data_IF_248295215459
#
_entry.id   IF_248295215459
#
_cell.length_a   1.000
_cell.length_b   1.000
_cell.length_c   1.000
_cell.angle_alpha   90.00
_cell.angle_beta   90.00
_cell.angle_gamma   90.00
#
_symmetry.space_group_name_H-M   'P 1'
#
loop_
_entity.id
_entity.type
_entity.pdbx_description
1 polymer ?
#
# COMPACT_ATOMS: atom_id res chain seq x y z
N UNK A 1 -6.15 -6.98 -30.03
CA UNK A 1 -5.21 -7.07 -31.61
C UNK A 1 -4.05 -5.52 -31.02
N UNK A 2 -2.97 -6.12 -31.86
CA UNK A 2 -1.78 -4.95 -31.61
C UNK A 2 -2.39 -4.07 -32.67
N UNK A 3 -1.90 -2.22 -31.63
CA UNK A 3 -1.93 -1.25 -32.61
C UNK A 3 -1.21 -1.13 -33.21
N UNK A 4 -1.42 -0.70 -34.92
CA UNK A 4 -1.13 -0.71 -36.50
C UNK A 4 -0.80 0.40 -36.39
N UNK A 5 -1.89 1.81 -36.01
CA UNK A 5 -1.88 2.90 -36.30
C UNK A 5 -0.80 3.88 -34.83
N UNK A 6 0.12 4.51 -34.56
CA UNK A 6 0.61 5.60 -33.82
C UNK A 6 -0.44 6.07 -32.89
N UNK A 7 -1.23 7.03 -33.64
CA UNK A 7 -2.44 7.42 -32.60
C UNK A 7 -3.24 6.64 -32.04
N UNK A 8 -3.53 4.93 -32.37
CA UNK A 8 -4.23 4.61 -31.66
C UNK A 8 -3.48 3.97 -30.10
N UNK A 9 -2.26 3.72 -30.99
CA UNK A 9 -1.46 3.08 -29.26
C UNK A 9 -1.27 4.30 -28.67
N UNK A 10 -0.86 5.39 -29.16
CA UNK A 10 -0.79 6.91 -28.35
C UNK A 10 -1.70 6.74 -26.96
N UNK A 11 -3.06 6.87 -27.54
CA UNK A 11 -4.34 7.29 -27.20
C UNK A 11 -4.76 5.72 -26.01
N UNK A 12 -4.36 4.54 -26.28
CA UNK A 12 -4.41 3.61 -25.56
C UNK A 12 -3.53 3.56 -24.56
N UNK A 13 -2.24 4.13 -24.30
CA UNK A 13 -0.90 4.43 -23.56
C UNK A 13 -1.24 5.54 -22.76
N UNK A 14 -1.76 6.74 -22.90
CA UNK A 14 -2.53 7.69 -22.06
C UNK A 14 -3.76 7.63 -21.35
N UNK A 15 -4.72 6.63 -22.13
CA UNK A 15 -5.91 5.75 -21.24
C UNK A 15 -4.77 4.77 -19.97
N UNK A 16 -3.88 3.88 -20.09
CA UNK A 16 -3.34 3.02 -18.98
C UNK A 16 -2.48 4.22 -18.30
N UNK A 17 -1.73 5.05 -18.24
CA UNK A 17 -1.49 6.20 -17.62
C UNK A 17 -2.45 7.03 -16.52
N UNK A 18 -3.62 7.60 -17.45
CA UNK A 18 -4.63 7.96 -16.77
C UNK A 18 -5.35 7.16 -15.39
N UNK A 19 -5.13 6.20 -15.70
CA UNK A 19 -6.03 4.76 -15.26
C UNK A 19 -5.66 4.78 -14.40
N UNK A 20 -3.89 4.63 -13.81
CA UNK A 20 -3.33 4.26 -12.51
C UNK A 20 -3.05 5.34 -11.93
N UNK A 21 -3.02 6.93 -12.49
CA UNK A 21 -2.76 7.96 -12.12
C UNK A 21 -4.13 8.24 -11.07
N UNK A 22 -5.30 7.27 -11.68
CA UNK A 22 -6.54 7.69 -10.83
C UNK A 22 -6.59 6.79 -9.72
N UNK A 23 -6.47 5.60 -9.71
CA UNK A 23 -5.41 4.25 -8.92
C UNK A 23 -4.86 5.03 -7.37
N UNK A 24 -3.97 5.49 -7.81
CA UNK A 24 -2.92 6.38 -6.90
C UNK A 24 -3.42 7.68 -6.12
N UNK A 25 -3.83 7.92 -6.87
CA UNK A 25 -5.13 9.29 -6.36
C UNK A 25 -5.96 8.61 -5.67
N UNK A 26 -6.76 7.59 -5.47
CA UNK A 26 -7.67 7.32 -4.92
C UNK A 26 -7.41 6.93 -3.27
N UNK A 27 -5.94 6.44 -3.47
CA UNK A 27 -5.22 5.84 -2.47
C UNK A 27 -5.25 7.23 -1.44
N UNK A 28 -4.89 7.95 -2.36
CA UNK A 28 -4.31 9.34 -1.39
C UNK A 28 -5.41 10.00 -0.88
N UNK A 29 -6.64 10.40 -1.31
CA UNK A 29 -7.98 10.74 -1.34
C UNK A 29 -8.94 10.12 -0.56
N UNK A 30 -8.93 8.99 -0.28
CA UNK A 30 -9.80 7.99 0.12
C UNK A 30 -11.61 7.63 -0.43
N UNK A 31 -10.64 8.09 -1.60
CA UNK A 31 -11.98 7.83 -2.83
C UNK A 31 -12.19 6.79 -3.63
N UNK A 32 -13.45 6.50 -4.37
CA UNK A 32 -12.57 5.21 -5.35
C UNK A 32 -12.12 5.85 -6.50
N UNK A 33 -11.80 5.05 -7.51
CA UNK A 33 -11.11 5.19 -9.04
C UNK A 33 -12.80 5.54 -10.08
N UNK A 34 -12.41 6.12 -10.51
CA UNK A 34 -13.57 6.94 -11.84
C UNK A 34 -13.45 6.13 -12.73
N UNK A 35 -12.57 6.15 -13.29
CA UNK A 35 -11.70 4.80 -14.15
C UNK A 35 -12.69 3.62 -13.96
N UNK A 36 -13.17 2.73 -14.80
CA UNK A 36 -14.01 1.41 -14.31
C UNK A 36 -13.10 0.41 -15.19
N UNK A 37 -13.16 -1.02 -14.82
CA UNK A 37 -12.40 -1.92 -15.52
C UNK A 37 -12.86 -1.94 -17.08
N UNK A 38 -12.28 -1.41 -18.37
CA UNK A 38 -12.73 -1.50 -19.54
C UNK A 38 -12.38 -2.93 -19.97
N UNK A 39 -12.78 -3.01 -21.44
CA UNK A 39 -12.62 -4.12 -22.03
C UNK A 39 -10.88 -4.17 -22.28
N UNK A 40 -10.10 -3.24 -22.55
CA UNK A 40 -8.82 -3.28 -23.03
C UNK A 40 -8.10 -3.55 -21.51
N UNK A 41 -8.64 -3.38 -20.26
CA UNK A 41 -7.97 -3.81 -19.28
C UNK A 41 -7.83 -5.42 -19.17
N UNK A 42 -9.06 -6.43 -19.91
CA UNK A 42 -8.96 -7.89 -19.98
C UNK A 42 -7.60 -8.22 -20.40
N UNK A 43 -6.96 -8.04 -21.04
CA UNK A 43 -5.37 -8.49 -21.87
C UNK A 43 -4.77 -7.16 -22.08
N UNK A 44 -3.81 -6.24 -20.97
CA UNK A 44 -3.01 -5.82 -21.52
C UNK A 44 -1.65 -5.79 -22.04
N UNK A 45 -1.44 -7.33 -21.71
CA UNK A 45 -0.26 -7.47 -22.70
C UNK A 45 -0.18 -7.43 -23.82
N UNK A 46 -1.85 -7.19 -24.46
CA UNK A 46 -1.49 -7.42 -26.02
C UNK A 46 -1.07 -5.91 -26.76
N UNK A 47 -0.89 -5.00 -25.53
CA UNK A 47 -0.38 -3.43 -26.06
C UNK A 47 0.78 -3.97 -26.11
N UNK A 48 1.89 -4.62 -25.61
CA UNK A 48 2.93 -4.70 -25.81
C UNK A 48 3.72 -5.29 -27.36
N UNK A 49 2.86 -6.07 -27.77
CA UNK A 49 2.88 -6.82 -29.25
C UNK A 49 3.14 -5.52 -29.87
N UNK A 50 2.86 -4.41 -30.03
CA UNK A 50 2.68 -3.35 -30.83
C UNK A 50 4.27 -2.72 -31.45
N UNK A 51 4.24 -3.05 -32.14
CA UNK A 51 6.04 -2.22 -32.86
C UNK A 51 6.22 -1.24 -32.37
N UNK A 52 5.27 -0.24 -31.72
CA UNK A 52 5.81 1.32 -31.08
C UNK A 52 6.20 0.80 -29.46
N UNK A 53 6.05 -0.43 -28.76
CA UNK A 53 5.95 -0.55 -27.84
C UNK A 53 7.66 -0.11 -27.01
N UNK A 54 7.34 0.09 -26.28
CA UNK A 54 9.26 0.61 -25.48
C UNK A 54 9.26 -0.56 -24.05
N UNK A 55 10.05 -0.12 -23.67
CA UNK A 55 10.24 -0.47 -22.16
C UNK A 55 9.89 -0.20 -20.97
N UNK A 56 9.48 1.24 -21.37
CA UNK A 56 9.11 1.95 -20.60
C UNK A 56 7.43 1.43 -20.17
N UNK A 57 6.87 0.77 -21.59
CA UNK A 57 5.90 0.48 -21.36
C UNK A 57 5.30 -1.10 -20.84
N UNK A 58 6.47 -1.60 -20.63
CA UNK A 58 6.77 -2.90 -20.36
C UNK A 58 6.10 -2.63 -18.80
N UNK A 59 7.20 -1.43 -17.71
CA UNK A 59 6.78 -1.10 -16.53
C UNK A 59 5.39 -0.54 -16.59
N UNK A 60 4.94 0.10 -17.39
CA UNK A 60 3.64 0.90 -17.18
C UNK A 60 2.05 -0.49 -17.09
N UNK A 61 2.52 -1.60 -18.18
CA UNK A 61 1.46 -2.72 -18.24
C UNK A 61 2.03 -3.68 -16.89
N UNK A 62 2.89 -3.87 -16.51
CA UNK A 62 3.31 -4.79 -15.07
C UNK A 62 2.29 -4.11 -14.05
N UNK A 63 2.79 -2.20 -14.04
CA UNK A 63 1.43 -1.83 -12.93
C UNK A 63 -0.23 -1.99 -13.01
N UNK A 64 -0.48 -1.66 -14.50
CA UNK A 64 -1.76 -1.37 -14.66
C UNK A 64 -2.50 -3.54 -14.36
N UNK A 65 -1.73 -4.43 -14.54
CA UNK A 65 -1.74 -5.63 -14.27
C UNK A 65 -1.77 -5.77 -12.62
N UNK A 66 -0.94 -5.63 -11.91
CA UNK A 66 -1.13 -4.96 -10.24
C UNK A 66 -2.51 -4.48 -9.95
N UNK A 67 -2.61 -3.65 -10.58
CA UNK A 67 -3.63 -2.71 -9.55
C UNK A 67 -4.74 -3.39 -10.61
N UNK A 68 -5.23 -4.07 -11.51
CA UNK A 68 -6.47 -5.04 -11.87
C UNK A 68 -6.67 -6.00 -10.65
N UNK A 69 -5.04 -6.75 -10.39
CA UNK A 69 -5.33 -7.92 -9.29
C UNK A 69 -6.07 -7.22 -7.81
N UNK A 70 -5.42 -6.12 -7.56
CA UNK A 70 -5.82 -5.18 -6.35
C UNK A 70 -7.56 -4.74 -6.47
N UNK A 71 -8.25 -4.27 -7.68
CA UNK A 71 -9.13 -4.39 -8.00
C UNK A 71 -10.36 -5.59 -7.79
N UNK A 72 -9.36 -6.87 -8.03
CA UNK A 72 -10.22 -7.74 -7.49
C UNK A 72 -10.38 -8.03 -5.92
N UNK A 73 -8.72 -8.14 -5.46
CA UNK A 73 -9.06 -7.84 -3.67
C UNK A 73 -10.44 -7.17 -3.50
N UNK A 74 -10.43 -5.71 -4.00
CA UNK A 74 -11.55 -4.74 -3.26
C UNK A 74 -12.69 -4.74 -3.99
N UNK A 75 -13.03 -5.52 -4.62
CA UNK A 75 -14.25 -6.13 -5.35
C UNK A 75 -15.04 -7.29 -4.18
N UNK A 76 -13.80 -8.23 -4.21
CA UNK A 76 -14.22 -9.05 -3.26
C UNK A 76 -14.45 -9.01 -1.84
N UNK A 77 -13.73 -8.12 -0.67
CA UNK A 77 -13.65 -7.67 0.54
C UNK A 77 -14.05 -5.84 0.42
N UNK A 78 -13.84 -5.72 -0.18
CA UNK A 78 -14.00 -3.87 0.01
C UNK A 78 -15.29 -3.40 0.43
N UNK A 79 -16.13 -4.18 0.06
CA UNK A 79 -17.81 -3.54 0.30
C UNK A 79 -17.87 -3.81 1.52
N UNK A 80 -17.72 -4.44 2.84
CA UNK A 80 -18.06 -4.19 4.51
C UNK A 80 -17.02 -4.28 4.93
N UNK A 81 -16.81 -3.23 5.71
CA UNK A 81 -15.92 -2.68 6.56
C UNK A 81 -15.83 -3.79 8.09
N UNK A 82 -17.05 -3.54 8.76
CA UNK A 82 -17.81 -4.00 10.03
C UNK A 82 -17.91 -5.56 9.67
N UNK A 83 -18.16 -6.39 8.93
CA UNK A 83 -17.99 -7.80 8.92
C UNK A 83 -16.45 -8.78 8.46
N UNK A 84 -16.61 -9.30 8.94
CA UNK A 84 -15.28 -10.25 8.90
C UNK A 84 -15.71 -11.40 7.31
N UNK A 85 -15.56 -11.00 6.24
CA UNK A 85 -15.68 -11.77 5.03
C UNK A 85 -14.41 -12.91 4.83
N UNK A 86 -13.02 -12.37 5.11
CA UNK A 86 -11.78 -12.24 5.08
C UNK A 86 -12.06 -14.43 5.45
N UNK A 87 -12.33 -14.30 7.01
CA UNK A 87 -11.99 -15.75 7.30
C UNK A 87 -12.88 -16.77 6.77
N UNK A 88 -14.31 -16.44 6.03
CA UNK A 88 -14.81 -17.10 5.21
C UNK A 88 -14.61 -17.23 3.62
N UNK A 89 -13.65 -16.75 3.34
CA UNK A 89 -13.13 -16.48 2.24
C UNK A 89 -11.53 -16.97 1.90
N UNK A 90 -11.24 -17.84 2.71
CA UNK A 90 -9.77 -17.97 3.12
C UNK A 90 -8.88 -18.78 1.36
N UNK A 91 -9.89 -19.28 1.11
CA UNK A 91 -9.28 -19.60 -0.33
C UNK A 91 -9.41 -18.53 -1.53
N UNK A 92 -10.05 -17.68 -1.55
CA UNK A 92 -9.89 -16.34 -2.18
C UNK A 92 -8.74 -15.87 -1.99
N UNK A 93 -8.46 -15.57 -0.58
CA UNK A 93 -7.18 -14.99 -0.11
C UNK A 93 -6.17 -15.97 -0.88
N UNK A 94 -6.05 -16.99 -0.77
CA UNK A 94 -4.61 -17.64 -1.40
C UNK A 94 -4.88 -18.08 -2.84
N UNK A 95 -6.37 -17.84 -3.67
CA UNK A 95 -5.86 -17.46 -5.03
C UNK A 95 -5.35 -15.85 -5.20
N UNK A 96 -5.68 -14.84 -4.53
CA UNK A 96 -5.25 -13.90 -4.91
C UNK A 96 -3.66 -13.28 -4.58
N UNK A 97 -2.94 -14.14 -3.42
CA UNK A 97 -2.09 -14.42 -2.86
C UNK A 97 -0.93 -14.86 -4.11
N UNK A 98 -1.39 -16.48 -4.67
CA UNK A 98 -1.00 -17.09 -5.42
C UNK A 98 -0.94 -16.41 -7.12
N UNK A 99 -1.78 -15.39 -7.49
CA UNK A 99 -1.63 -14.31 -8.66
C UNK A 99 -0.70 -13.07 -8.18
N UNK A 100 -0.70 -13.19 -7.32
CA UNK A 100 0.31 -11.47 -6.74
C UNK A 100 2.00 -12.12 -7.02
N UNK A 101 1.70 -13.04 -6.22
CA UNK A 101 3.34 -14.14 -6.72
C UNK A 101 3.42 -14.80 -8.48
N UNK A 102 3.04 -15.16 -9.03
CA UNK A 102 2.96 -15.23 -10.00
C UNK A 102 3.60 -13.75 -10.68
N UNK A 103 2.25 -12.73 -10.75
CA UNK A 103 2.61 -11.35 -10.87
C UNK A 103 4.15 -10.85 -11.10
N UNK A 104 4.73 -11.48 -9.65
CA UNK A 104 5.33 -10.58 -9.47
C UNK A 104 6.86 -11.40 -9.99
N UNK A 105 6.63 -12.58 -10.14
CA UNK A 105 7.82 -13.76 -10.54
C UNK A 105 8.09 -13.20 -11.80
N UNK A 106 7.13 -13.07 -12.95
CA UNK A 106 7.16 -13.12 -14.26
C UNK A 106 7.24 -11.83 -14.98
N UNK A 107 7.21 -10.60 -13.70
CA UNK A 107 7.82 -9.24 -14.21
C UNK A 107 9.01 -9.23 -13.65
N UNK A 108 9.11 -9.46 -12.73
CA UNK A 108 10.60 -9.46 -12.08
C UNK A 108 11.54 -10.03 -13.34
N UNK A 109 11.33 -11.23 -13.71
CA UNK A 109 12.03 -12.13 -15.03
C UNK A 109 12.14 -10.88 -16.13
N UNK A 110 11.09 -10.79 -16.62
CA UNK A 110 10.38 -9.61 -18.24
C UNK A 110 11.30 -7.78 -17.77
N UNK A 111 11.18 -7.50 -16.68
CA UNK A 111 11.80 -6.58 -16.43
C UNK A 111 12.54 -6.18 -16.52
N UNK A 112 13.97 -5.77 -17.36
CA UNK A 112 15.47 -5.46 -17.01
C UNK A 112 15.80 -3.95 -15.95
N UNK A 113 15.81 -4.85 -14.48
CA UNK A 113 16.42 -4.58 -13.13
C UNK A 113 18.30 -4.14 -13.71
N UNK A 114 19.11 -3.10 -13.73
CA UNK A 114 19.95 -2.98 -13.71
C UNK A 114 20.67 -3.76 -12.46
N UNK A 115 21.63 -4.75 -12.92
CA UNK A 115 22.13 -5.71 -11.73
C UNK A 115 23.14 -4.80 -10.86
N UNK A 116 24.40 -2.91 -11.30
CA UNK A 116 25.25 -2.82 -10.35
C UNK A 116 24.58 -2.15 -9.57
N UNK A 117 24.11 -1.89 -9.28
CA UNK A 117 23.58 -0.83 -8.31
C UNK A 117 21.94 -1.07 -7.87
N UNK A 118 21.51 -1.81 -6.63
CA UNK A 118 20.16 -1.75 -6.87
C UNK A 118 19.18 -0.79 -7.00
N UNK A 119 18.95 -0.76 -8.06
CA UNK A 119 18.22 0.61 -9.31
C UNK A 119 16.31 0.77 -8.45
N UNK A 120 16.39 2.00 -8.08
CA UNK A 120 15.43 2.89 -7.16
C UNK A 120 14.02 2.06 -7.68
N UNK A 121 14.04 1.51 -9.35
CA UNK A 121 12.96 1.32 -10.12
C UNK A 121 12.26 -0.15 -9.59
N UNK A 122 13.91 -1.08 -8.75
CA UNK A 122 13.48 -2.45 -8.71
C UNK A 122 12.33 -2.04 -7.28
N UNK A 123 13.12 -1.36 -6.32
CA UNK A 123 12.67 -1.57 -4.72
C UNK A 123 11.63 -0.99 -4.53
N UNK A 124 10.99 -0.06 -5.41
CA UNK A 124 9.43 0.57 -5.66
C UNK A 124 9.14 -0.24 -6.29
N UNK A 125 8.95 -1.27 -7.70
CA UNK A 125 8.53 -2.54 -8.02
C UNK A 125 8.63 -3.69 -6.69
N UNK A 126 9.41 -3.71 -5.75
CA UNK A 126 8.93 -4.20 -4.69
C UNK A 126 8.20 -4.11 -3.71
N UNK A 127 8.00 -2.65 -3.16
CA UNK A 127 7.38 -1.57 -2.43
C UNK A 127 5.93 -2.15 -3.26
N UNK A 128 5.34 -2.03 -3.86
CA UNK A 128 4.01 -2.16 -4.34
C UNK A 128 3.79 -3.51 -4.68
N UNK A 129 4.59 -4.47 -4.21
CA UNK A 129 4.19 -5.97 -4.18
C UNK A 129 4.16 -6.07 -2.57
N UNK A 130 4.77 -5.65 -2.21
CA UNK A 130 4.60 -6.11 -0.55
C UNK A 130 3.43 -5.43 0.19
N UNK A 131 3.03 -3.53 -0.90
CA UNK A 131 2.23 -2.95 -0.49
C UNK A 131 0.62 -3.80 -0.27
N UNK A 132 0.38 -4.11 -1.71
CA UNK A 132 -0.77 -5.04 -2.14
C UNK A 132 -1.07 -5.97 -1.18
N UNK A 133 0.32 -7.10 -1.13
CA UNK A 133 0.09 -8.55 0.28
C UNK A 133 -0.36 -7.84 1.45
N UNK A 134 0.44 -7.03 1.75
CA UNK A 134 -0.24 -6.08 3.15
C UNK A 134 -1.75 -5.72 2.96
N UNK A 135 -1.97 -5.11 2.17
CA UNK A 135 -3.49 -4.87 1.84
C UNK A 135 -4.21 -6.40 1.69
N UNK A 136 -3.97 -7.34 0.47
CA UNK A 136 -4.63 -8.83 0.74
C UNK A 136 -4.73 -9.13 2.30
N UNK A 137 -3.65 -9.52 2.77
CA UNK A 137 -3.87 -9.93 4.05
C UNK A 137 -4.57 -9.20 5.43
N UNK A 138 -4.14 -7.74 5.12
CA UNK A 138 -5.04 -7.10 6.21
C UNK A 138 -6.24 -7.46 6.59
N UNK A 139 -7.40 -7.98 5.78
CA UNK A 139 -8.35 -7.94 5.57
C UNK A 139 -8.46 -9.03 6.66
N UNK A 140 -8.21 -10.04 7.24
CA UNK A 140 -8.23 -10.90 8.44
C UNK A 140 -8.43 -10.18 9.84
N UNK A 141 -8.06 -9.19 9.44
CA UNK A 141 -8.00 -8.19 10.44
C UNK A 141 -9.47 -7.44 11.03
N UNK A 142 -10.68 -7.84 10.13
CA UNK A 142 -11.47 -6.70 10.00
C UNK A 142 -12.84 -7.82 10.75
N UNK A 143 -13.42 -7.62 11.81
CA UNK A 143 -14.89 -7.57 12.23
C UNK A 143 -14.44 -8.71 13.57
N UNK A 144 -13.31 -9.09 13.67
CA UNK A 144 -12.78 -9.87 14.16
C UNK A 144 -11.91 -9.70 16.20
N UNK A 145 -12.86 -9.93 16.94
CA UNK A 145 -12.27 -9.47 18.13
C UNK A 145 -10.84 -10.15 18.19
N UNK A 146 -10.18 -9.60 19.38
CA UNK A 146 -8.48 -10.39 19.39
C UNK A 146 -8.56 -11.44 20.06
N UNK A 147 -9.37 -12.01 20.83
CA UNK A 147 -9.22 -13.59 21.15
C UNK A 147 -10.24 -14.33 20.37
N UNK A 148 -10.54 -14.08 19.27
CA UNK A 148 -11.59 -14.84 18.38
C UNK A 148 -9.90 -15.41 17.56
N UNK A 149 -9.10 -14.36 17.32
CA UNK A 149 -8.31 -14.64 16.22
C UNK A 149 -6.73 -15.30 16.88
N UNK A 150 -6.45 -15.29 18.55
CA UNK A 150 -6.03 -16.08 18.98
C UNK A 150 -6.47 -17.64 19.44
N UNK A 151 -7.92 -17.47 19.76
CA UNK A 151 -8.29 -18.82 19.58
C UNK A 151 -8.02 -19.73 17.75
N UNK A 152 -8.31 -19.02 16.76
CA UNK A 152 -8.07 -19.76 15.78
C UNK A 152 -6.72 -20.74 15.65
N UNK A 153 -6.53 -22.31 15.48
CA UNK A 153 -5.88 -22.79 15.08
C UNK A 153 -4.81 -22.36 14.00
N UNK A 154 -3.19 -22.39 14.59
CA UNK A 154 -2.26 -22.12 13.80
C UNK A 154 -1.92 -23.19 12.75
N UNK A 155 -2.51 -23.47 11.69
CA UNK A 155 -2.69 -24.19 10.51
C UNK A 155 -2.41 -23.08 9.34
N UNK A 156 -1.36 -23.38 8.28
CA UNK A 156 -0.97 -22.86 7.15
C UNK A 156 -2.51 -22.63 6.34
N UNK A 157 -2.23 -21.33 6.17
CA UNK A 157 -3.75 -21.32 5.34
C UNK A 157 -4.63 -20.32 6.12
N UNK A 158 -4.78 -20.78 7.48
CA UNK A 158 -5.38 -19.98 8.44
C UNK A 158 -5.30 -18.50 8.73
N UNK A 159 -6.23 -17.87 9.64
CA UNK A 159 -6.32 -16.42 9.93
C UNK A 159 -5.06 -16.12 10.74
N UNK A 160 -4.56 -16.79 11.59
CA UNK A 160 -3.10 -16.31 11.93
C UNK A 160 -1.94 -16.45 11.19
N UNK A 161 -2.17 -17.19 10.23
CA UNK A 161 -0.94 -17.64 9.31
C UNK A 161 -0.82 -16.25 8.07
N UNK A 162 -2.48 -15.22 7.34
CA UNK A 162 -2.20 -14.76 6.98
C UNK A 162 -1.90 -13.62 7.95
N UNK A 163 -2.22 -13.20 8.94
CA UNK A 163 -2.04 -12.18 10.20
C UNK A 163 -0.52 -12.17 10.23
N UNK A 164 -0.03 -13.30 10.37
CA UNK A 164 1.60 -13.02 10.37
C UNK A 164 1.93 -12.84 9.15
N UNK A 165 1.30 -12.96 7.81
CA UNK A 165 2.03 -12.97 6.39
C UNK A 165 1.97 -11.17 6.37
N UNK A 166 0.58 -10.88 6.63
CA UNK A 166 0.56 -9.29 6.80
C UNK A 166 1.59 -8.16 7.43
N UNK A 167 1.94 -8.66 8.16
CA UNK A 167 2.91 -8.20 9.40
C UNK A 167 4.41 -8.29 9.04
N UNK A 168 4.67 -9.25 8.04
CA UNK A 168 5.85 -9.52 7.14
C UNK A 168 6.12 -8.85 5.86
N UNK A 169 4.95 -8.56 5.27
CA UNK A 169 4.73 -7.19 4.04
C UNK A 169 4.60 -5.80 4.98
N UNK A 170 4.17 -5.48 5.94
CA UNK A 170 3.84 -4.38 6.67
C UNK A 170 5.48 -4.54 6.96
N UNK A 171 6.47 -4.88 8.11
CA UNK A 171 7.79 -4.57 7.94
C UNK A 171 8.64 -4.67 6.74
N UNK A 172 8.20 -5.55 5.55
CA UNK A 172 9.11 -5.15 4.47
C UNK A 172 8.46 -3.95 3.66
N UNK A 173 7.39 -2.64 3.63
CA UNK A 173 7.09 -1.82 3.33
C UNK A 173 8.06 -0.75 4.22
N UNK A 174 7.89 -0.72 5.51
CA UNK A 174 8.71 0.16 6.94
C UNK A 174 10.41 -0.63 6.35
N UNK A 175 10.98 -1.43 6.29
CA UNK A 175 11.72 -2.00 5.78
C UNK A 175 12.64 -1.26 4.57
N UNK A 176 11.88 -0.88 3.33
CA UNK A 176 12.29 -0.80 1.93
C UNK A 176 11.88 0.86 1.61
N UNK A 177 11.15 1.76 2.96
CA UNK A 177 11.25 3.20 2.87
C UNK A 177 12.35 3.53 3.95
N UNK A 178 12.79 2.46 5.06
CA UNK A 178 13.96 3.44 5.66
C UNK A 178 15.36 3.20 5.23
N UNK A 179 14.92 2.17 4.38
CA UNK A 179 16.65 1.95 3.26
C UNK A 179 16.96 2.73 2.14
N UNK A 180 16.18 3.24 1.91
CA UNK A 180 16.33 4.66 0.72
C UNK A 180 16.84 5.95 1.12
N UNK A 181 17.95 6.31 0.49
CA UNK A 181 18.16 7.66 0.61
C UNK A 181 17.15 8.70 0.63
N UNK A 182 17.56 9.84 2.03
CA UNK A 182 16.55 10.91 1.95
C UNK A 182 16.32 12.10 1.00
N UNK A 183 17.26 11.93 -0.06
CA UNK A 183 16.74 12.85 -1.46
C UNK A 183 15.76 12.24 -2.23
N UNK A 184 15.50 10.97 -2.09
CA UNK A 184 14.61 10.10 -2.96
C UNK A 184 13.11 10.12 -2.06
N UNK A 185 13.03 10.03 -0.59
CA UNK A 185 11.96 9.77 0.39
C UNK A 185 11.32 11.18 -0.18
N UNK A 186 11.90 11.80 0.00
CA UNK A 186 11.39 13.69 -0.23
C UNK A 186 10.91 13.90 -2.62
N UNK A 187 11.29 12.77 -2.66
CA UNK A 187 10.69 12.68 -4.37
C UNK A 187 9.74 11.74 -4.29
N UNK A 188 9.17 11.00 -3.57
CA UNK A 188 7.64 10.30 -3.24
C UNK A 188 6.75 10.63 -3.64
N UNK A 189 6.00 9.84 -4.07
CA UNK A 189 4.58 10.22 -4.78
C UNK A 189 3.44 10.04 -3.11
N UNK A 190 3.16 10.91 -2.73
CA UNK A 190 2.12 11.05 -2.00
C UNK A 190 1.26 9.96 -1.07
N UNK A 191 0.95 9.29 -2.56
CA UNK A 191 0.52 7.57 -2.08
C UNK A 191 0.95 7.08 -1.15
N UNK A 192 2.25 6.56 -1.43
CA UNK A 192 3.02 5.98 -0.68
C UNK A 192 3.60 6.52 0.89
N UNK A 193 3.26 7.74 0.91
CA UNK A 193 2.71 7.83 2.53
C UNK A 193 1.60 7.25 3.16
N UNK A 194 0.15 7.10 2.10
CA UNK A 194 -1.00 6.37 2.98
C UNK A 194 -0.46 4.92 3.28
N UNK A 195 0.71 4.07 1.92
CA UNK A 195 0.72 2.89 2.37
C UNK A 195 2.11 2.54 3.60
N UNK A 196 2.79 3.69 3.83
CA UNK A 196 3.28 3.70 4.98
C UNK A 196 2.91 3.71 6.23
N UNK A 197 1.70 4.40 6.39
CA UNK A 197 1.04 4.93 7.79
C UNK A 197 -0.02 3.74 7.57
N UNK A 198 -0.85 2.94 6.93
CA UNK A 198 -1.17 1.89 6.65
C UNK A 198 0.03 0.26 7.54
N UNK A 199 1.05 0.44 7.09
CA UNK A 199 1.43 -0.40 7.52
C UNK A 199 2.10 -0.26 8.95
N UNK A 200 2.46 0.72 9.05
CA UNK A 200 2.88 1.20 10.67
C UNK A 200 1.86 0.84 11.70
N UNK A 201 0.56 1.36 11.40
CA UNK A 201 -1.03 0.95 12.15
C UNK A 201 -0.83 -0.65 12.13
N UNK A 202 -0.66 -1.41 11.19
CA UNK A 202 -0.67 -2.86 11.05
C UNK A 202 0.42 -3.58 12.32
N UNK A 203 1.67 -2.62 12.25
CA UNK A 203 2.72 -3.19 13.04
C UNK A 203 2.45 -2.76 14.68
N UNK A 204 1.55 -1.27 15.02
CA UNK A 204 1.63 -0.86 16.53
C UNK A 204 0.46 -1.83 16.66
N UNK A 205 -0.23 -2.34 15.91
CA UNK A 205 -1.27 -3.60 17.10
C UNK A 205 -0.77 -4.39 17.33
N UNK A 206 0.05 -4.96 16.09
CA UNK A 206 0.86 -6.40 16.91
C UNK A 206 1.90 -6.23 17.56
N UNK A 207 2.29 -5.02 17.51
CA UNK A 207 3.47 -5.26 18.65
C UNK A 207 2.82 -4.26 20.44
N UNK A 208 1.08 -4.18 20.17
CA UNK A 208 0.58 -4.06 21.55
C UNK A 208 0.25 -5.36 21.59
N UNK A 209 -0.01 -6.63 20.47
CA UNK A 209 -0.55 -7.73 21.00
C UNK A 209 0.56 -8.40 22.19
N UNK A 210 1.68 -8.34 20.95
CA UNK A 210 2.86 -8.85 21.72
C UNK A 210 3.02 -8.69 22.77
N UNK A 211 3.18 -7.29 23.52
CA UNK A 211 3.59 -6.81 24.94
C UNK A 211 2.96 -7.23 25.76
N UNK A 212 1.40 -8.01 25.09
CA UNK A 212 -0.13 -8.37 26.36
C UNK A 212 0.24 -10.09 26.70
N UNK A 213 1.04 -10.38 25.72
CA UNK A 213 1.71 -11.62 25.25
C UNK A 213 3.25 -12.25 25.74
N UNK A 214 3.60 -12.62 27.09
CA UNK A 214 4.82 -13.08 28.05
C UNK A 214 5.22 -13.84 27.51
N UNK A 215 5.61 -13.75 26.48
CA UNK A 215 6.48 -14.66 26.09
C UNK A 215 8.13 -14.55 25.07
N UNK A 216 9.24 -15.01 25.64
CA UNK A 216 10.15 -15.11 24.60
C UNK A 216 10.20 -15.83 23.84
N UNK A 217 11.83 -15.67 22.59
CA UNK A 217 12.03 -16.20 21.95
C UNK A 217 12.06 -16.23 20.45
N UNK A 218 11.90 -15.23 19.68
CA UNK A 218 12.21 -14.99 18.23
C UNK A 218 11.58 -13.56 17.79
N UNK A 219 11.53 -12.72 18.33
CA UNK A 219 10.64 -11.89 18.48
C UNK A 219 11.24 -10.65 16.94
N UNK A 220 10.72 -10.27 16.17
CA UNK A 220 10.79 -9.41 15.22
C UNK A 220 11.04 -7.32 16.08
N UNK A 221 11.90 -7.17 16.13
CA UNK A 221 11.87 -5.56 16.91
C UNK A 221 10.91 -4.59 16.04
N UNK A 222 9.90 -5.16 15.76
CA UNK A 222 9.03 -4.35 15.15
C UNK A 222 9.14 -2.82 15.80
N UNK A 223 9.04 -2.16 17.16
CA UNK A 223 9.07 -1.44 17.81
C UNK A 223 10.42 -0.59 17.43
N UNK A 224 11.39 -1.04 17.19
CA UNK A 224 13.05 -0.68 16.62
C UNK A 224 13.03 0.12 15.32
N UNK A 225 11.96 -1.03 14.29
CA UNK A 225 11.87 -0.60 13.02
C UNK A 225 11.14 0.82 12.91
N UNK A 226 9.77 1.00 13.65
CA UNK A 226 8.73 1.68 13.89
C UNK A 226 10.16 2.89 14.06
N UNK A 227 10.81 2.88 15.52
CA UNK A 227 11.59 4.15 15.54
C UNK A 227 12.56 4.28 14.33
N UNK A 228 12.99 3.60 13.83
CA UNK A 228 13.84 3.78 12.67
C UNK A 228 13.33 4.44 11.77
N UNK A 229 11.98 4.31 11.69
CA UNK A 229 11.14 4.64 10.42
C UNK A 229 10.45 6.81 11.40
N UNK A 230 10.24 7.01 12.13
CA UNK A 230 10.58 7.98 12.85
C UNK A 230 11.42 8.77 12.46
N UNK A 231 12.77 8.62 13.00
CA UNK A 231 14.18 8.79 12.94
C UNK A 231 14.33 9.60 10.93
N UNK A 232 13.73 8.96 10.38
CA UNK A 232 13.88 8.58 8.95
C UNK A 232 13.03 9.85 8.29
N UNK A 233 12.03 9.86 8.55
CA UNK A 233 11.13 10.32 8.41
C UNK A 233 11.18 12.30 9.08
N UNK A 234 11.39 11.70 9.96
CA UNK A 234 11.45 13.20 10.68
C UNK A 234 12.62 13.76 9.65
N UNK A 235 12.61 15.60 9.51
CA UNK A 235 13.76 16.16 8.52
C UNK A 235 14.88 16.60 9.53
N UNK A 236 16.01 16.74 8.86
CA UNK A 236 17.55 17.05 9.38
C UNK A 236 17.55 18.19 10.60
N UNK A 237 18.57 18.30 11.27
CA UNK A 237 18.55 19.73 11.70
C UNK A 237 18.95 21.08 10.93
N UNK A 238 18.35 21.87 10.28
CA UNK A 238 18.45 22.67 9.65
C UNK A 238 17.86 22.85 8.54
N UNK A 239 16.63 21.73 7.91
CA UNK A 239 15.71 21.91 6.87
C UNK A 239 14.64 22.41 7.39
N UNK A 240 14.21 23.47 6.15
CA UNK A 240 12.92 24.47 6.49
C UNK A 240 11.81 23.13 6.63
N UNK A 241 10.95 23.64 8.01
CA UNK A 241 9.43 22.79 7.72
C UNK A 241 8.22 22.99 7.10
N UNK A 242 8.77 22.77 6.01
CA UNK A 242 7.87 22.16 4.73
C UNK A 242 6.68 21.37 5.07
N UNK A 243 5.65 21.38 5.12
CA UNK A 243 4.43 20.57 5.81
C UNK A 243 4.63 19.57 4.84
N UNK A 244 5.19 18.40 4.69
CA UNK A 244 5.69 17.12 4.20
C UNK A 244 4.86 16.03 4.98
N UNK A 245 3.74 15.04 4.29
CA UNK A 245 2.64 14.40 4.56
C UNK A 245 3.95 13.52 5.52
N UNK A 246 5.00 13.41 5.29
CA UNK A 246 5.80 12.20 5.79
C UNK A 246 5.78 12.41 6.99
N UNK A 247 5.81 14.04 7.27
CA UNK A 247 6.34 14.34 8.70
C UNK A 247 4.99 14.31 9.76
N UNK A 248 4.00 14.53 9.37
CA UNK A 248 2.58 14.11 9.79
C UNK A 248 2.84 12.74 10.13
N UNK A 249 3.34 11.62 9.73
CA UNK A 249 2.75 10.20 9.71
C UNK A 249 4.04 9.79 10.83
N UNK A 250 5.33 10.88 10.66
CA UNK A 250 6.43 10.40 11.82
C UNK A 250 5.79 11.06 13.37
N UNK A 251 5.30 12.02 13.20
CA UNK A 251 4.61 12.75 14.23
C UNK A 251 3.22 12.12 15.34
N UNK A 252 2.59 11.51 14.07
CA UNK A 252 1.53 10.50 14.49
C UNK A 252 2.25 9.00 15.18
N UNK A 253 2.68 8.45 14.55
CA UNK A 253 3.49 7.59 14.98
C UNK A 253 4.32 7.72 16.17
N UNK A 254 4.83 8.81 16.23
CA UNK A 254 5.78 9.05 17.23
C UNK A 254 4.83 9.46 19.12
N UNK A 255 3.88 9.71 18.63
CA UNK A 255 2.72 10.10 19.46
C UNK A 255 2.31 9.02 19.96
N UNK A 256 1.93 8.06 18.92
CA UNK A 256 1.02 6.98 19.19
C UNK A 256 2.04 6.26 20.13
N UNK A 257 3.29 5.79 19.59
CA UNK A 257 3.99 5.08 20.50
C UNK A 257 4.27 5.92 21.70
N UNK A 258 4.62 6.91 22.14
CA UNK A 258 4.36 7.33 23.51
C UNK A 258 3.54 6.89 24.05
N UNK A 259 2.25 7.88 23.40
CA UNK A 259 0.85 7.62 24.41
C UNK A 259 0.26 5.78 24.38
N UNK A 260 0.73 5.27 24.74
CA UNK A 260 0.67 3.47 24.58
C UNK A 260 0.45 2.72 26.24
N UNK A 261 -0.19 4.35 26.75
CA UNK A 261 -0.38 4.22 28.34
C UNK A 261 -1.30 4.67 28.11
N UNK A 262 -2.00 5.56 27.51
CA UNK A 262 -3.62 6.68 27.48
C UNK A 262 -3.75 7.37 25.90
N UNK A 263 -4.79 7.04 25.54
CA UNK A 263 -5.10 7.83 24.26
C UNK A 263 -6.42 8.12 24.10
N UNK A 264 -6.88 9.34 24.07
CA UNK A 264 -8.07 9.98 23.44
C UNK A 264 -7.28 11.30 22.99
N UNK A 265 -7.34 11.14 22.14
CA UNK A 265 -6.99 12.89 21.57
C UNK A 265 -6.20 12.66 19.75
N UNK A 266 -7.07 13.39 18.89
CA UNK A 266 -6.88 13.61 17.15
C UNK A 266 -7.08 12.25 16.36
N UNK A 267 -8.70 12.08 16.34
CA UNK A 267 -8.96 11.88 15.16
C UNK A 267 -9.09 12.78 13.79
N UNK A 268 -8.69 12.48 13.00
CA UNK A 268 -8.69 13.62 11.46
C UNK A 268 -8.30 12.85 10.65
N UNK A 269 -6.76 12.66 10.79
CA UNK A 269 -5.82 11.73 9.40
C UNK A 269 -6.43 10.28 9.32
N UNK A 270 -6.86 9.78 9.92
CA UNK A 270 -7.01 8.26 10.02
C UNK A 270 -8.28 7.67 9.22
N UNK A 271 -9.95 8.99 9.29
CA UNK A 271 -11.11 8.78 8.54
C UNK A 271 -11.03 8.50 6.81
N UNK A 272 -10.05 9.22 6.26
CA UNK A 272 -10.06 8.96 4.80
C UNK A 272 -9.48 7.79 4.71
N UNK A 273 -8.55 7.34 4.68
CA UNK A 273 -7.96 5.81 4.78
C UNK A 273 -8.85 4.35 4.90
N UNK A 274 -9.68 5.04 5.70
CA UNK A 274 -10.57 4.08 6.18
C UNK A 274 -11.65 3.43 5.14
N UNK A 275 -11.92 4.58 4.18
CA UNK A 275 -13.06 4.55 3.37
C UNK A 275 -12.50 3.36 2.04
N UNK A 276 -11.31 3.53 1.65
CA UNK A 276 -10.40 2.83 0.64
C UNK A 276 -10.28 1.55 1.10
N UNK A 277 -9.76 1.81 2.24
CA UNK A 277 -8.40 0.32 2.70
C UNK A 277 -9.60 -0.41 3.73
N UNK A 278 -10.79 -0.09 3.95
CA UNK A 278 -11.97 -0.98 4.16
C UNK A 278 -11.29 -0.82 5.75
N UNK A 279 -11.09 -0.18 6.83
CA UNK A 279 -10.82 -0.66 8.21
C UNK A 279 -11.60 0.26 8.91
N UNK A 280 -12.71 0.21 9.74
CA UNK A 280 -13.66 0.84 10.53
C UNK A 280 -13.01 0.23 11.58
N UNK A 281 -12.25 2.03 11.96
CA UNK A 281 -11.38 1.99 13.48
C UNK A 281 -12.81 2.42 14.41
N UNK A 282 -13.95 1.55 14.33
CA UNK A 282 -15.28 1.56 15.30
C UNK A 282 -15.01 2.05 16.51
N UNK A 283 -15.22 3.54 16.50
CA UNK A 283 -15.56 4.42 17.75
C UNK A 283 -16.73 5.29 17.74
N UNK A 284 -17.71 4.62 17.86
CA UNK A 284 -19.23 5.38 18.18
C UNK A 284 -18.97 6.57 18.96
N UNK A 285 -19.30 7.85 18.59
CA UNK A 285 -19.66 8.63 19.58
C UNK A 285 -19.00 10.18 19.09
N UNK A 286 -20.45 10.66 17.90
CA UNK A 286 -20.47 12.29 18.04
C UNK A 286 -19.28 13.16 17.50
N UNK A 287 -20.08 14.13 16.90
CA UNK A 287 -19.62 15.61 16.32
C UNK A 287 -19.22 16.22 14.93
N UNK A 288 -20.30 17.04 14.43
CA UNK A 288 -19.84 17.93 12.98
C UNK A 288 -19.28 18.74 13.46
N UNK A 289 -18.44 19.07 12.20
CA UNK A 289 -18.35 20.22 11.57
C UNK A 289 -16.99 20.94 10.66
N UNK A 290 -17.55 21.36 9.69
CA UNK A 290 -16.51 22.50 8.67
C UNK A 290 -15.15 22.49 8.57
N UNK A 291 -14.63 22.49 7.31
CA UNK A 291 -14.54 22.78 6.10
C UNK A 291 -13.39 24.49 5.95
N UNK A 292 -12.59 23.78 4.82
CA UNK A 292 -11.62 24.93 4.45
C UNK A 292 -10.51 24.35 3.70
N UNK A 293 -9.95 24.62 2.60
CA UNK A 293 -9.29 25.40 1.86
C UNK A 293 -7.53 24.35 1.80
N UNK A 294 -7.67 23.63 0.89
CA UNK A 294 -6.20 23.93 0.15
C UNK A 294 -5.92 23.31 -1.19
N UNK A 295 -6.68 23.78 -2.45
CA UNK A 295 -5.50 24.29 -3.34
C UNK A 295 -4.47 24.77 -3.54
N UNK A 296 -3.09 23.67 -3.94
CA UNK A 296 -2.03 24.06 -4.47
C UNK A 296 -1.34 22.43 -5.49
N UNK A 297 -1.04 23.31 -6.79
CA UNK A 297 -0.72 22.53 -7.63
C UNK A 297 0.74 22.12 -7.61
N UNK A 298 1.15 21.23 -7.79
CA UNK A 298 2.25 20.67 -7.74
C UNK A 298 2.52 19.98 -9.35
N UNK A 299 3.13 20.14 -10.55
CA UNK A 299 3.49 19.71 -11.50
C UNK A 299 4.46 19.03 -11.71
N UNK A 300 4.22 17.50 -12.00
CA UNK A 300 5.11 16.56 -11.74
C UNK A 300 5.65 15.82 -13.17
N UNK A 301 6.72 16.05 -13.45
CA UNK A 301 7.60 15.46 -14.36
C UNK A 301 7.93 13.92 -14.06
N UNK A 302 7.06 13.12 -14.41
CA UNK A 302 7.51 11.87 -13.89
C UNK A 302 8.18 10.37 -15.74
N UNK A 303 8.32 11.66 -16.66
CA UNK A 303 8.54 10.98 -17.82
C UNK A 303 9.98 11.22 -18.09
N UNK A 304 11.04 11.88 -17.67
CA UNK A 304 12.44 11.77 -18.55
C UNK A 304 13.70 11.22 -17.93
N UNK A 305 13.72 10.16 -17.78
CA UNK A 305 14.69 9.86 -17.60
C UNK A 305 15.82 8.76 -18.82
N UNK A 306 16.44 9.37 -20.00
CA UNK A 306 16.95 8.61 -21.00
C UNK A 306 17.26 7.52 -20.54
#
# INVERSE_FOLDING_TARGET
MPHTKRECYDRTRLYFLVYLCDHHCSLSHGKLPLTRDFQLLKKPRVFLESGFASEADQRLISQVELWSIFNRVFDIFGGDIDRCIATQRLAEISCLDDLYEQWHSEWLEGLKFDTHKTEPARRIFDLYYHAAKLYLFSHVFRGQAREELELASESPGGPNDFARRALEHALSVVCSVTNEPRDRLQNLPCYIGAVIAFASVCLVKAANWQSRATCENDEVDIQGHLRHLIRVLQPSAGEEQTVHPLLGIARSLEAVMAGAQQFDHERHVIQDLSGLLGFDFGMDGCGVFNGGDLEQTATFSLFDAT
#
